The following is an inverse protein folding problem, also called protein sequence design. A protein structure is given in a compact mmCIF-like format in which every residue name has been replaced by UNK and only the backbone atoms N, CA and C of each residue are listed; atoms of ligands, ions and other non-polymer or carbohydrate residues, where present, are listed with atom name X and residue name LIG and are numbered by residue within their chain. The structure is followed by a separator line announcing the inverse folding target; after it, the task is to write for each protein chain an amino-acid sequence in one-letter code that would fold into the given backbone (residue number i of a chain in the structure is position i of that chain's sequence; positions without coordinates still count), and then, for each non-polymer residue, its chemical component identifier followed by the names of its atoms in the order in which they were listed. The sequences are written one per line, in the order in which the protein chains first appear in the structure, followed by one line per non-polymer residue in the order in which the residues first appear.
data_IF_553804319783
#
_entry.id   IF_553804319783
#
_cell.length_a   1.000
_cell.length_b   1.000
_cell.length_c   1.000
_cell.angle_alpha   90.00
_cell.angle_beta   90.00
_cell.angle_gamma   90.00
#
_symmetry.space_group_name_H-M   'P 1'
#
loop_
_entity.id
_entity.type
_entity.pdbx_description
1 polymer ?
#
# COMPACT_ATOMS: atom_id res chain seq x y z
N UNK A 1 -17.89 15.94 56.73
CA UNK A 1 -16.93 15.71 57.34
C UNK A 1 -16.33 14.57 57.75
N UNK A 2 -15.07 14.45 57.00
CA UNK A 2 -14.07 13.27 57.20
C UNK A 2 -14.67 12.03 55.79
N UNK A 3 -13.65 11.96 55.72
CA UNK A 3 -13.36 10.39 54.82
C UNK A 3 -13.28 9.36 55.60
N UNK A 4 -13.21 7.86 54.45
CA UNK A 4 -12.49 7.06 54.94
C UNK A 4 -12.35 6.09 53.58
N UNK A 5 -11.38 5.43 53.43
CA UNK A 5 -11.06 4.54 52.36
C UNK A 5 -11.06 3.15 52.85
N UNK A 6 -11.51 2.24 52.02
CA UNK A 6 -10.49 0.65 52.08
C UNK A 6 -11.77 0.05 50.54
N UNK A 7 -11.26 -0.57 49.61
CA UNK A 7 -9.90 -1.40 49.39
C UNK A 7 -9.99 -3.28 49.47
N UNK A 8 -10.56 -3.92 48.78
CA UNK A 8 -9.92 -5.18 48.91
C UNK A 8 -10.48 -6.59 49.57
N UNK A 9 -11.04 -7.19 48.69
CA UNK A 9 -11.15 -8.83 48.80
C UNK A 9 -10.98 -8.93 47.15
N UNK A 10 -10.76 -10.17 46.56
CA UNK A 10 -9.75 -11.17 47.26
C UNK A 10 -9.96 -12.58 47.02
N UNK A 11 -10.04 -13.18 45.89
CA UNK A 11 -10.23 -14.70 46.06
C UNK A 11 -9.58 -14.85 44.74
N UNK A 12 -8.46 -15.93 44.95
CA UNK A 12 -7.21 -16.80 44.59
C UNK A 12 -7.66 -17.90 43.94
N UNK A 13 -7.55 -18.15 42.68
CA UNK A 13 -7.65 -19.51 42.19
C UNK A 13 -6.36 -19.87 40.80
N UNK A 14 -5.19 -20.04 41.68
CA UNK A 14 -4.45 -21.14 41.01
C UNK A 14 -4.97 -22.72 41.44
N UNK A 15 -4.20 -23.78 40.59
CA UNK A 15 -3.31 -23.92 39.54
C UNK A 15 -3.78 -24.98 38.63
N UNK A 16 -2.86 -25.55 37.24
CA UNK A 16 -1.13 -25.05 36.42
C UNK A 16 -1.16 -24.33 35.74
N UNK A 17 0.03 -24.73 35.24
CA UNK A 17 0.57 -24.69 33.97
C UNK A 17 1.18 -26.20 33.23
N UNK A 18 0.80 -25.77 32.28
CA UNK A 18 1.99 -26.65 31.21
C UNK A 18 1.63 -26.85 29.99
N UNK A 19 1.63 -25.45 28.71
CA UNK A 19 2.09 -26.50 27.70
C UNK A 19 3.24 -25.43 27.24
N UNK A 20 4.30 -25.67 26.61
CA UNK A 20 5.57 -25.29 26.10
C UNK A 20 6.15 -25.49 24.69
N UNK A 21 6.23 -25.04 23.64
CA UNK A 21 7.01 -24.81 22.36
C UNK A 21 6.45 -24.21 21.14
N UNK A 22 7.29 -23.75 20.71
CA UNK A 22 8.28 -22.92 20.53
C UNK A 22 8.54 -21.96 20.69
N UNK A 23 9.63 -20.79 21.37
CA UNK A 23 10.19 -19.81 20.40
C UNK A 23 11.41 -20.09 19.90
N UNK A 24 11.19 -19.03 18.37
CA UNK A 24 12.32 -19.04 17.70
C UNK A 24 13.41 -18.44 18.25
N UNK A 25 14.61 -18.54 18.82
CA UNK A 25 16.25 -18.21 19.20
C UNK A 25 16.50 -17.91 18.11
N UNK A 26 16.51 -17.12 17.38
CA UNK A 26 17.43 -16.66 16.02
C UNK A 26 18.60 -15.01 16.66
N UNK A 27 19.61 -14.85 16.12
CA UNK A 27 20.33 -14.38 16.75
C UNK A 27 20.51 -12.78 15.97
N UNK A 28 20.77 -11.34 16.57
CA UNK A 28 20.83 -10.50 15.52
C UNK A 28 20.56 -10.23 14.32
N UNK A 29 19.33 -9.48 13.90
CA UNK A 29 18.44 -8.90 13.37
C UNK A 29 18.53 -7.60 14.08
N UNK A 30 18.47 -6.54 13.98
CA UNK A 30 18.55 -4.89 14.43
C UNK A 30 16.89 -4.85 14.12
N UNK A 31 16.49 -5.21 15.54
CA UNK A 31 14.77 -4.88 15.49
C UNK A 31 14.60 -3.51 14.80
N UNK A 32 13.97 -3.24 14.39
CA UNK A 32 12.94 -1.93 13.67
C UNK A 32 11.51 -1.93 14.38
N UNK A 33 11.80 -1.07 15.92
CA UNK A 33 10.50 -1.55 16.65
C UNK A 33 9.57 0.00 16.07
N UNK A 34 8.29 -0.35 15.56
CA UNK A 34 7.56 0.06 14.92
C UNK A 34 6.53 0.12 13.68
N UNK A 35 6.46 -0.83 13.11
CA UNK A 35 5.72 -1.50 11.86
C UNK A 35 4.85 -2.74 12.63
N UNK A 36 4.26 -2.91 11.84
CA UNK A 36 3.17 -4.61 12.22
C UNK A 36 4.30 -5.92 12.41
N UNK A 37 3.91 -6.55 13.39
CA UNK A 37 4.52 -7.48 13.72
C UNK A 37 5.16 -8.82 12.46
N UNK A 38 6.27 -8.94 12.40
CA UNK A 38 7.07 -9.79 11.03
C UNK A 38 6.07 -11.11 11.03
N UNK A 39 4.90 -11.52 11.98
CA UNK A 39 3.89 -12.64 11.49
C UNK A 39 2.66 -12.26 10.86
N UNK A 40 3.09 -11.08 10.14
CA UNK A 40 2.02 -10.14 9.16
C UNK A 40 2.32 -10.41 7.59
N UNK A 41 2.77 -11.91 7.19
CA UNK A 41 4.00 -12.39 5.96
C UNK A 41 3.72 -12.17 5.18
N UNK A 42 3.97 -10.88 4.52
CA UNK A 42 4.39 -10.54 3.00
C UNK A 42 5.74 -11.06 2.89
N UNK A 43 6.17 -12.42 2.05
CA UNK A 43 7.01 -12.99 2.13
C UNK A 43 8.12 -12.67 1.30
N UNK A 44 7.94 -11.79 0.33
CA UNK A 44 8.66 -11.49 -1.09
C UNK A 44 8.33 -10.74 -1.71
N UNK A 45 8.91 -9.41 -1.67
CA UNK A 45 8.89 -8.57 -3.08
C UNK A 45 9.64 -8.97 -4.90
N UNK A 46 10.02 -9.90 -4.47
CA UNK A 46 10.78 -10.74 -5.57
C UNK A 46 9.37 -11.15 -6.52
N UNK A 47 8.86 -10.78 -7.47
CA UNK A 47 8.28 -11.35 -8.79
C UNK A 47 8.63 -13.03 -8.29
N UNK A 48 7.99 -13.79 -8.57
CA UNK A 48 8.39 -15.32 -8.58
C UNK A 48 8.73 -15.78 -10.05
N UNK A 49 9.68 -16.26 -9.58
CA UNK A 49 10.74 -16.37 -10.33
C UNK A 49 10.16 -17.33 -12.33
N UNK A 50 9.01 -17.83 -12.63
CA UNK A 50 8.30 -18.39 -13.34
C UNK A 50 7.88 -17.53 -14.08
N UNK A 51 7.47 -16.20 -13.60
CA UNK A 51 7.17 -15.01 -14.51
C UNK A 51 8.09 -13.94 -15.14
N UNK A 52 8.02 -13.21 -15.96
CA UNK A 52 8.59 -12.02 -16.60
C UNK A 52 9.00 -11.06 -15.20
N UNK A 53 10.21 -10.52 -15.29
CA UNK A 53 10.84 -9.42 -13.94
C UNK A 53 9.49 -8.14 -14.13
N UNK A 54 9.11 -7.84 -15.23
CA UNK A 54 8.15 -6.79 -15.28
C UNK A 54 6.77 -7.00 -15.13
N UNK A 55 6.08 -8.26 -14.60
CA UNK A 55 4.86 -8.90 -14.55
C UNK A 55 4.40 -7.72 -13.00
N UNK A 56 3.60 -7.25 -13.09
CA UNK A 56 2.78 -6.72 -12.04
C UNK A 56 1.99 -7.40 -12.06
N UNK A 57 2.19 -7.71 -10.74
CA UNK A 57 0.72 -8.12 -9.88
C UNK A 57 0.21 -7.42 -8.50
N UNK A 58 -0.47 -7.13 -7.65
CA UNK A 58 -1.06 -5.97 -6.83
C UNK A 58 0.14 -6.62 -5.57
N UNK A 59 0.24 -7.40 -5.39
CA UNK A 59 1.43 -7.61 -4.16
C UNK A 59 3.25 -7.16 -4.33
N UNK A 60 3.29 -7.02 -6.38
CA UNK A 60 4.42 -6.88 -6.49
C UNK A 60 4.64 -5.84 -7.75
N UNK A 61 4.99 -4.62 -7.30
CA UNK A 61 5.11 -3.81 -8.24
C UNK A 61 6.77 -3.98 -9.39
N UNK A 62 6.72 -3.61 -10.47
CA UNK A 62 7.85 -3.86 -11.05
C UNK A 62 8.82 -2.88 -10.94
N UNK A 63 9.93 -3.30 -10.14
CA UNK A 63 11.29 -2.27 -9.31
C UNK A 63 11.89 -2.29 -10.93
N UNK A 64 12.23 -0.94 -10.52
CA UNK A 64 13.60 -0.68 -11.73
C UNK A 64 14.80 -1.25 -11.33
N UNK A 65 15.56 -2.07 -12.13
CA UNK A 65 16.83 -2.63 -11.89
C UNK A 65 17.66 -2.80 -12.48
N UNK A 66 19.31 -2.65 -12.48
CA UNK A 66 20.22 -2.33 -13.51
C UNK A 66 20.28 -3.44 -14.56
N UNK A 67 19.77 -4.81 -14.22
CA UNK A 67 19.47 -5.96 -14.48
C UNK A 67 18.95 -6.05 -15.71
N UNK A 68 17.38 -5.09 -15.82
CA UNK A 68 16.59 -4.95 -16.86
C UNK A 68 17.02 -3.55 -17.65
N UNK A 69 17.59 -2.89 -17.08
CA UNK A 69 17.47 -1.55 -17.92
C UNK A 69 18.31 -1.71 -18.96
N UNK A 70 18.11 -0.90 -20.36
CA UNK A 70 18.53 -0.61 -21.41
C UNK A 70 18.54 0.39 -22.37
N UNK A 71 19.72 1.06 -22.66
CA UNK A 71 19.62 2.87 -23.05
C UNK A 71 18.76 2.58 -24.69
N UNK A 72 18.29 3.84 -24.77
CA UNK A 72 17.48 3.79 -26.07
C UNK A 72 18.60 3.74 -27.44
N UNK A 73 18.15 2.59 -28.32
CA UNK A 73 18.52 2.50 -29.30
C UNK A 73 19.22 3.04 -30.30
N UNK A 74 18.02 4.58 -30.49
CA UNK A 74 18.18 5.95 -30.96
C UNK A 74 19.25 6.75 -30.77
N UNK A 75 19.55 6.48 -29.11
CA UNK A 75 20.26 7.89 -28.93
C UNK A 75 21.37 7.01 -27.86
N UNK A 76 22.37 6.04 -28.55
CA UNK A 76 23.32 5.52 -27.26
C UNK A 76 24.10 6.59 -26.28
N UNK A 77 24.59 7.75 -27.01
CA UNK A 77 25.54 8.83 -26.19
C UNK A 77 24.56 9.98 -25.06
N UNK A 78 23.45 9.30 -25.11
CA UNK A 78 22.59 10.34 -24.12
C UNK A 78 22.92 10.08 -23.22
N UNK A 79 22.53 11.00 -22.33
CA UNK A 79 23.02 11.60 -20.73
C UNK A 79 21.41 11.46 -20.34
N UNK A 80 20.80 10.88 -19.35
CA UNK A 80 20.14 11.12 -18.41
C UNK A 80 19.83 12.13 -17.50
N UNK A 81 19.03 13.76 -17.39
CA UNK A 81 19.16 14.79 -16.82
C UNK A 81 18.32 14.80 -16.07
N UNK A 82 17.51 14.38 -16.11
CA UNK A 82 16.04 14.36 -15.01
C UNK A 82 14.93 13.44 -14.85
N UNK A 83 14.52 13.14 -14.02
CA UNK A 83 13.44 11.91 -13.64
C UNK A 83 12.43 12.41 -12.61
N UNK A 84 11.33 11.51 -13.22
CA UNK A 84 10.36 11.56 -11.76
C UNK A 84 10.16 10.06 -12.03
N UNK A 85 9.82 9.82 -10.83
CA UNK A 85 9.47 9.12 -10.07
C UNK A 85 8.01 8.92 -9.56
N UNK A 86 7.10 8.05 -9.45
CA UNK A 86 5.67 7.81 -8.81
C UNK A 86 5.47 6.71 -8.58
N UNK A 87 5.52 6.34 -6.90
CA UNK A 87 5.80 5.29 -5.97
C UNK A 87 4.39 4.96 -5.05
N UNK A 88 3.53 3.53 -5.13
CA UNK A 88 2.63 3.65 -4.24
C UNK A 88 3.35 3.28 -2.90
N UNK A 89 2.52 3.88 -1.55
CA UNK A 89 2.77 3.94 -0.47
C UNK A 89 3.22 2.88 0.80
N UNK A 90 3.44 3.10 1.66
CA UNK A 90 4.03 2.08 2.89
C UNK A 90 4.80 2.42 3.80
N UNK A 91 4.38 2.61 5.17
CA UNK A 91 4.95 2.78 6.81
C UNK A 91 6.17 3.04 7.70
N UNK A 92 6.46 4.56 8.13
CA UNK A 92 7.55 4.38 9.23
C UNK A 92 7.56 6.20 9.47
N UNK A 93 7.08 6.67 10.55
CA UNK A 93 7.01 7.68 10.89
C UNK A 93 8.30 8.50 12.32
N UNK A 94 9.05 9.55 11.47
CA UNK A 94 8.88 10.59 12.87
C UNK A 94 9.41 11.59 12.03
N UNK A 95 9.26 12.95 12.86
CA UNK A 95 9.71 14.46 13.10
C UNK A 95 10.61 14.81 14.27
N UNK A 96 11.53 14.83 12.58
CA UNK A 96 12.98 15.36 13.37
C UNK A 96 13.13 16.44 14.96
N UNK A 97 14.50 16.51 15.44
CA UNK A 97 14.26 16.95 16.54
C UNK A 97 13.88 16.88 17.63
N UNK A 98 13.01 15.40 17.78
CA UNK A 98 12.56 14.98 18.80
C UNK A 98 12.84 13.23 19.19
N UNK A 99 12.85 13.00 20.35
CA UNK A 99 12.78 11.28 21.01
C UNK A 99 12.04 10.52 19.16
N UNK A 100 12.73 9.44 19.16
CA UNK A 100 12.22 8.73 17.81
C UNK A 100 11.00 7.86 18.55
N UNK A 101 9.81 8.18 18.05
CA UNK A 101 8.23 7.99 18.56
C UNK A 101 7.89 6.60 17.98
N UNK A 102 7.86 5.19 18.10
CA UNK A 102 6.77 4.29 17.37
C UNK A 102 5.50 4.50 17.55
N UNK A 103 4.41 3.98 16.38
CA UNK A 103 3.12 3.99 16.42
C UNK A 103 2.32 1.97 16.49
N UNK A 104 2.00 1.57 17.87
CA UNK A 104 2.02 0.34 17.52
C UNK A 104 0.54 0.32 17.74
N UNK A 105 -0.35 -0.59 17.73
CA UNK A 105 -1.86 -0.79 17.27
C UNK A 105 -1.65 -1.98 18.27
N UNK A 106 -2.64 -1.93 19.56
CA UNK A 106 -2.87 -2.51 20.51
C UNK A 106 -4.37 -2.97 20.55
N UNK A 107 -4.88 -4.24 20.20
CA UNK A 107 -6.44 -4.85 20.32
C UNK A 107 -6.49 -5.18 21.47
N UNK A 108 -7.07 -5.46 22.31
CA UNK A 108 -7.32 -6.35 23.60
C UNK A 108 -8.23 -7.22 23.72
N UNK A 109 -7.53 -8.70 24.16
CA UNK A 109 -8.20 -10.05 23.55
C UNK A 109 -9.79 -10.19 24.17
N UNK A 110 -9.85 -8.93 25.35
CA UNK A 110 -11.42 -8.63 26.06
C UNK A 110 -12.38 -8.00 24.96
N UNK A 111 -11.71 -7.41 24.53
CA UNK A 111 -12.92 -5.89 23.52
C UNK A 111 -14.00 -6.95 23.11
N UNK A 112 -15.37 -6.40 23.40
CA UNK A 112 -16.55 -6.78 22.80
C UNK A 112 -16.93 -6.93 21.15
N UNK A 113 -16.01 -5.70 20.74
CA UNK A 113 -16.09 -5.71 19.48
C UNK A 113 -15.01 -6.22 18.55
N UNK A 114 -14.12 -6.76 19.32
CA UNK A 114 -13.15 -7.61 18.30
C UNK A 114 -13.57 -8.89 17.27
N UNK A 115 -14.63 -9.14 17.57
CA UNK A 115 -15.05 -10.30 16.61
C UNK A 115 -15.77 -9.46 15.16
N UNK A 116 -16.06 -8.00 15.05
CA UNK A 116 -16.02 -7.31 14.08
C UNK A 116 -14.65 -7.04 12.71
N UNK A 117 -13.39 -6.73 13.71
CA UNK A 117 -12.15 -6.87 13.01
C UNK A 117 -11.22 -8.11 13.14
N UNK A 118 -10.56 -8.26 11.94
CA UNK A 118 -9.20 -9.43 12.41
C UNK A 118 -8.46 -9.02 12.94
N UNK A 119 -8.08 -9.75 14.29
CA UNK A 119 -7.18 -9.78 15.54
C UNK A 119 -5.62 -9.25 14.85
N UNK A 120 -5.52 -8.32 14.16
CA UNK A 120 -3.88 -7.94 13.67
C UNK A 120 -3.05 -7.47 14.72
N UNK A 121 -1.80 -6.78 14.13
CA UNK A 121 -1.24 -5.43 14.83
C UNK A 121 -0.99 -4.57 13.79
N UNK A 122 -1.84 -4.60 13.32
CA UNK A 122 -2.21 -2.81 12.04
C UNK A 122 -3.44 -2.32 12.28
N UNK A 123 -3.57 -1.52 12.26
CA UNK A 123 -5.06 -0.33 11.87
C UNK A 123 -5.48 -0.28 10.29
N UNK A 124 -6.40 -0.05 10.18
CA UNK A 124 -6.82 -0.30 8.43
C UNK A 124 -5.86 1.07 7.71
N UNK A 125 -5.57 0.94 6.65
CA UNK A 125 -4.91 2.02 5.89
C UNK A 125 -3.25 1.95 6.89
N UNK A 126 -3.23 1.09 7.76
CA UNK A 126 -0.94 1.30 8.24
C UNK A 126 -0.73 0.22 6.88
N UNK A 127 0.72 0.51 7.15
CA UNK A 127 1.15 -0.54 6.56
C UNK A 127 1.82 -1.80 7.46
N UNK A 128 2.31 -2.53 7.60
CA UNK A 128 3.16 -3.75 7.87
C UNK A 128 4.67 -3.30 7.76
N UNK A 129 5.09 -4.50 8.38
CA UNK A 129 6.79 -4.27 8.80
C UNK A 129 7.64 -4.59 7.24
N UNK A 130 7.00 -5.65 6.38
CA UNK A 130 7.23 -6.25 5.44
C UNK A 130 7.26 -5.46 4.03
N UNK A 131 6.44 -4.37 3.73
CA UNK A 131 6.02 -3.57 2.63
C UNK A 131 7.31 -2.22 3.40
N UNK A 132 7.51 -2.33 4.30
CA UNK A 132 8.93 -0.79 4.41
C UNK A 132 9.87 -1.45 3.81
N UNK A 133 10.19 -3.28 3.97
CA UNK A 133 11.39 -3.26 3.46
C UNK A 133 11.28 -3.73 2.19
N UNK A 134 10.08 -3.70 1.55
CA UNK A 134 9.82 -3.63 0.05
C UNK A 134 10.18 -1.85 -0.26
N UNK A 135 9.81 -1.20 0.19
CA UNK A 135 10.28 0.33 -0.04
C UNK A 135 11.48 0.67 -0.08
N UNK A 136 12.17 -0.16 0.99
CA UNK A 136 14.38 -0.08 1.04
C UNK A 136 14.50 -1.13 -0.30
N UNK A 137 13.93 -2.10 -1.02
CA UNK A 137 14.71 -2.81 -1.55
C UNK A 137 14.33 -2.16 -2.98
N UNK A 138 12.91 -1.11 -3.19
CA UNK A 138 12.78 -0.74 -4.25
C UNK A 138 13.51 0.75 -4.39
N UNK A 139 14.00 1.21 -3.49
CA UNK A 139 14.85 2.51 -2.75
C UNK A 139 16.74 1.70 -3.41
N UNK A 140 17.19 0.68 -3.03
CA UNK A 140 18.34 -0.35 -3.97
C UNK A 140 18.49 0.10 -4.85
N UNK A 141 17.08 -0.86 -5.50
CA UNK A 141 16.86 -1.00 -6.66
C UNK A 141 16.71 0.35 -7.78
N UNK A 142 16.23 1.16 -7.37
CA UNK A 142 16.42 2.80 -8.02
C UNK A 142 17.71 2.91 -7.66
N UNK A 143 18.55 3.15 -6.44
CA UNK A 143 20.19 3.61 -6.40
C UNK A 143 20.86 2.67 -7.54
N UNK A 144 20.98 1.57 -7.54
CA UNK A 144 21.33 0.71 -9.00
C UNK A 144 21.43 1.35 -10.30
N UNK A 145 20.36 1.78 -10.33
CA UNK A 145 19.92 2.43 -11.92
C UNK A 145 20.80 3.64 -11.77
N UNK A 146 20.16 4.44 -11.24
CA UNK A 146 20.57 5.88 -11.22
C UNK A 146 21.94 6.46 -10.44
N UNK A 147 22.23 5.85 -9.76
CA UNK A 147 23.65 6.37 -9.12
C UNK A 147 24.84 5.49 -10.04
N UNK A 148 24.31 3.92 -9.70
CA UNK A 148 25.60 3.34 -10.18
C UNK A 148 25.58 2.76 -11.77
N UNK A 149 24.65 2.66 -12.41
CA UNK A 149 24.60 2.40 -14.21
C UNK A 149 24.43 3.87 -14.53
N UNK A 150 24.02 4.42 -14.43
CA UNK A 150 23.69 5.84 -15.23
C UNK A 150 25.04 7.22 -14.45
N UNK A 151 25.27 7.16 -12.97
CA UNK A 151 26.24 7.91 -12.90
C UNK A 151 25.26 9.30 -12.56
N UNK A 152 24.16 9.59 -12.55
CA UNK A 152 23.16 10.54 -12.67
C UNK A 152 23.49 10.73 -11.69
N UNK A 153 23.49 10.14 -10.32
CA UNK A 153 23.19 10.92 -8.75
C UNK A 153 24.00 9.99 -7.84
N UNK A 154 24.88 10.93 -7.15
CA UNK A 154 25.96 10.95 -6.49
C UNK A 154 25.61 10.57 -4.78
N UNK A 155 24.88 11.35 -4.33
CA UNK A 155 24.38 11.43 -2.83
C UNK A 155 22.66 11.42 -2.68
N UNK A 156 22.24 11.48 -1.92
CA UNK A 156 21.46 11.28 -1.28
C UNK A 156 21.28 12.91 -0.68
N UNK A 157 20.42 13.85 -1.16
CA UNK A 157 20.90 15.02 -0.26
C UNK A 157 19.69 15.73 -1.04
N UNK A 158 19.30 17.21 -0.26
CA UNK A 158 18.25 17.87 -0.84
C UNK A 158 18.26 18.99 -2.22
N UNK A 159 19.18 19.30 -2.65
CA UNK A 159 19.47 19.92 -3.77
C UNK A 159 19.08 19.21 -5.20
N UNK A 160 19.81 17.58 -5.14
CA UNK A 160 19.23 17.38 -6.15
C UNK A 160 17.85 16.28 -6.44
N UNK A 161 17.50 15.70 -4.91
CA UNK A 161 16.57 15.37 -4.74
C UNK A 161 15.40 16.25 -3.93
N UNK A 162 14.23 16.13 -4.91
CA UNK A 162 12.76 16.46 -4.21
C UNK A 162 12.25 15.07 -3.62
N UNK A 163 11.08 14.80 -2.43
CA UNK A 163 10.03 14.02 -2.58
C UNK A 163 8.81 14.94 -1.95
N UNK A 164 8.11 14.72 -2.59
CA UNK A 164 6.86 15.03 -2.45
C UNK A 164 5.61 13.88 -2.49
N UNK A 165 4.71 13.46 -1.04
CA UNK A 165 4.08 12.49 -0.87
C UNK A 165 2.57 13.22 -0.66
N UNK A 166 1.72 12.79 -0.83
CA UNK A 166 0.10 12.51 -0.19
C UNK A 166 -0.12 12.95 1.11
N UNK A 167 -0.88 13.75 1.50
CA UNK A 167 -1.55 13.84 2.98
C UNK A 167 -1.50 11.95 4.04
N UNK A 168 -1.58 10.83 3.20
CA UNK A 168 -1.77 9.81 3.88
C UNK A 168 -0.27 9.70 4.62
N UNK A 169 -0.32 8.96 6.21
CA UNK A 169 0.96 9.00 6.60
C UNK A 169 1.67 7.81 6.10
N UNK A 170 1.33 6.61 5.34
CA UNK A 170 2.01 5.67 4.40
C UNK A 170 2.60 6.09 3.38
N UNK A 171 2.12 7.45 2.65
CA UNK A 171 2.89 7.71 1.68
C UNK A 171 4.77 8.36 2.03
N UNK A 172 4.23 9.72 3.33
CA UNK A 172 5.57 10.11 4.14
C UNK A 172 6.16 8.97 3.86
N UNK A 173 6.38 8.08 4.63
CA UNK A 173 6.59 6.83 5.10
C UNK A 173 7.44 5.71 3.81
N UNK A 174 7.22 5.77 2.74
CA UNK A 174 7.78 5.48 1.75
C UNK A 174 9.08 6.02 1.13
N UNK A 175 8.89 7.44 1.11
CA UNK A 175 9.88 8.40 1.03
C UNK A 175 10.84 7.62 2.30
N UNK A 176 10.76 7.56 3.45
CA UNK A 176 12.08 6.87 4.95
C UNK A 176 12.52 6.06 3.86
N UNK A 177 11.91 5.08 3.91
CA UNK A 177 12.25 3.14 2.93
C UNK A 177 12.77 3.51 1.78
N UNK A 178 12.48 4.16 0.63
CA UNK A 178 12.91 4.49 -0.70
C UNK A 178 14.31 5.52 -0.24
N UNK A 179 14.29 6.25 0.57
CA UNK A 179 15.65 7.12 0.97
C UNK A 179 16.63 6.00 1.72
N UNK A 180 16.12 5.26 2.50
CA UNK A 180 17.17 4.25 3.25
C UNK A 180 17.98 3.27 2.47
N UNK A 181 17.03 2.87 1.39
CA UNK A 181 17.32 2.00 0.08
C UNK A 181 18.32 2.55 -0.65
N UNK A 182 18.42 3.34 -0.84
CA UNK A 182 19.00 4.66 -1.79
C UNK A 182 20.54 4.83 -1.02
N UNK A 183 20.56 5.28 0.33
CA UNK A 183 21.48 5.57 1.13
C UNK A 183 21.14 4.84 2.53
N UNK A 184 21.83 3.78 3.05
CA UNK A 184 21.31 3.04 4.29
C UNK A 184 21.41 4.26 5.39
N UNK A 185 22.78 5.26 5.67
CA UNK A 185 22.63 6.44 6.57
C UNK A 185 21.55 7.31 6.80
N UNK A 186 20.96 7.40 5.50
CA UNK A 186 19.47 8.12 6.09
C UNK A 186 18.38 7.34 6.86
N UNK A 187 18.56 6.65 7.59
CA UNK A 187 18.30 5.52 8.55
C UNK A 187 17.93 6.67 9.69
N UNK A 188 18.98 7.31 10.08
CA UNK A 188 18.89 8.37 11.08
C UNK A 188 19.18 9.52 10.97
N UNK A 189 19.29 10.07 9.78
CA UNK A 189 18.86 11.67 9.33
C UNK A 189 17.71 11.76 9.01
N UNK A 190 17.66 13.58 9.44
CA UNK A 190 16.55 14.27 8.78
C UNK A 190 15.89 14.32 6.98
N UNK A 191 15.50 13.74 6.95
CA UNK A 191 15.15 14.81 4.74
C UNK A 191 13.60 15.04 4.85
N UNK A 192 13.30 16.31 4.13
CA UNK A 192 12.10 17.04 3.97
C UNK A 192 11.52 16.00 3.17
N UNK A 193 10.53 15.50 3.71
CA UNK A 193 9.54 15.19 2.66
C UNK A 193 8.28 15.79 2.08
N UNK A 194 7.55 16.37 1.58
CA UNK A 194 6.20 17.84 1.20
C UNK A 194 5.15 17.20 1.23
N UNK A 195 4.42 17.97 1.33
CA UNK A 195 2.54 17.22 1.21
C UNK A 195 2.06 19.01 0.65
N UNK A 196 0.99 18.34 -0.24
CA UNK A 196 0.09 19.73 -0.31
C UNK A 196 -1.19 19.19 0.74
N UNK A 197 -1.98 20.38 1.19
CA UNK A 197 -2.79 20.25 2.02
C UNK A 197 -3.93 19.56 1.27
N UNK A 198 -4.65 19.01 2.05
CA UNK A 198 -5.82 17.64 1.11
C UNK A 198 -6.92 18.24 0.14
N UNK A 199 -7.02 18.97 0.13
CA UNK A 199 -7.98 20.34 -0.67
C UNK A 199 -7.64 20.33 -1.87
N UNK A 200 -6.17 20.58 -1.79
CA UNK A 200 -5.24 20.75 -3.42
C UNK A 200 -4.30 19.82 -3.71
N UNK A 201 -4.55 18.70 -3.07
CA UNK A 201 -3.63 17.39 -3.23
C UNK A 201 -3.57 16.57 -4.97
N UNK A 202 -2.96 17.30 -5.92
CA UNK A 202 -2.71 16.31 -6.90
C UNK A 202 -2.71 15.46 -6.63
N UNK A 203 -1.56 14.65 -5.77
CA UNK A 203 -1.35 12.85 -5.74
C UNK A 203 -2.61 11.98 -5.77
N UNK A 204 -3.34 12.67 -4.57
CA UNK A 204 -5.24 11.66 -4.35
C UNK A 204 -6.38 12.95 -4.18
N UNK A 205 -6.79 13.30 -5.97
CA UNK A 205 -7.44 14.27 -5.87
C UNK A 205 -8.93 13.94 -5.07
N UNK A 206 -9.55 15.30 -4.22
CA UNK A 206 -10.38 15.38 -3.71
C UNK A 206 -11.16 16.50 -3.83
N UNK A 207 -10.65 17.37 -4.80
CA UNK A 207 -11.33 18.14 -5.40
C UNK A 207 -12.40 18.06 -6.04
N UNK A 208 -13.61 18.99 -6.22
CA UNK A 208 -14.54 18.48 -6.77
C UNK A 208 -14.50 19.04 -7.87
N UNK A 209 -15.06 18.10 -9.25
CA UNK A 209 -15.08 17.63 -10.38
C UNK A 209 -16.23 17.63 -11.22
N UNK A 210 -17.23 18.29 -11.23
CA UNK A 210 -19.03 17.65 -11.43
C UNK A 210 -18.69 17.10 -13.00
N UNK A 211 -17.43 17.41 -13.72
CA UNK A 211 -17.46 16.90 -15.06
C UNK A 211 -17.11 15.64 -15.18
N UNK A 212 -15.76 15.55 -14.25
CA UNK A 212 -15.24 14.22 -13.96
C UNK A 212 -16.35 13.56 -13.52
N UNK A 213 -16.74 13.32 -12.15
CA UNK A 213 -18.27 12.93 -11.19
C UNK A 213 -19.32 12.48 -12.07
N UNK A 214 -19.77 13.22 -13.74
CA UNK A 214 -20.65 12.87 -14.37
C UNK A 214 -20.12 11.39 -15.34
N UNK A 215 -18.84 12.00 -16.03
CA UNK A 215 -18.21 10.64 -16.82
C UNK A 215 -18.20 9.61 -15.84
N UNK A 216 -17.71 9.51 -14.80
CA UNK A 216 -17.53 8.17 -13.84
C UNK A 216 -19.26 7.59 -13.35
N UNK A 217 -19.80 8.60 -12.93
CA UNK A 217 -21.48 7.98 -12.98
C UNK A 217 -22.01 7.58 -14.25
N UNK A 218 -21.70 7.67 -15.76
CA UNK A 218 -22.09 7.23 -16.71
C UNK A 218 -21.44 5.84 -16.62
N UNK A 219 -20.28 5.62 -16.32
CA UNK A 219 -19.61 4.21 -16.82
C UNK A 219 -20.57 3.41 -15.90
N UNK A 220 -21.26 3.41 -14.73
CA UNK A 220 -22.12 2.88 -14.12
C UNK A 220 -23.38 2.23 -14.37
N UNK A 221 -24.02 2.71 -15.73
CA UNK A 221 -24.79 2.33 -16.71
C UNK A 221 -25.22 2.03 -18.23
N UNK A 222 -23.76 1.55 -18.23
CA UNK A 222 -23.21 1.16 -19.78
C UNK A 222 -23.11 -0.60 -19.99
N UNK A 223 -23.41 -1.24 -20.95
CA UNK A 223 -23.97 -2.17 -20.91
C UNK A 223 -21.83 -3.02 -20.88
N UNK A 224 -21.28 -2.46 -21.15
CA UNK A 224 -19.79 -3.22 -20.84
C UNK A 224 -19.58 -3.55 -18.94
N UNK A 225 -20.23 -2.57 -18.60
CA UNK A 225 -19.62 -2.36 -16.63
C UNK A 225 -21.00 -2.92 -15.97
N UNK A 226 -22.53 -3.22 -16.72
CA UNK A 226 -23.39 -3.72 -16.26
C UNK A 226 -23.36 -4.97 -16.75
N UNK A 227 -22.75 -5.40 -17.70
CA UNK A 227 -22.42 -6.73 -18.37
C UNK A 227 -21.35 -7.75 -17.36
N UNK A 228 -20.23 -6.98 -17.34
CA UNK A 228 -19.20 -7.71 -16.27
C UNK A 228 -19.48 -8.21 -14.83
N UNK A 229 -20.42 -7.04 -14.87
CA UNK A 229 -21.29 -7.70 -13.28
C UNK A 229 -22.30 -8.50 -13.27
N UNK A 230 -23.04 -8.75 -14.37
CA UNK A 230 -24.25 -9.79 -14.50
C UNK A 230 -23.32 -11.04 -14.90
N UNK A 231 -22.21 -11.22 -15.72
CA UNK A 231 -21.41 -12.11 -15.81
C UNK A 231 -20.54 -12.94 -14.31
N UNK A 232 -20.26 -11.83 -13.86
CA UNK A 232 -19.55 -12.39 -12.22
C UNK A 232 -20.83 -12.68 -11.16
N UNK A 233 -22.16 -12.02 -11.74
CA UNK A 233 -23.51 -12.16 -10.16
C UNK A 233 -22.81 -13.33 -9.48
N UNK A 234 -23.00 -14.71 -9.96
CA UNK A 234 -22.78 -15.79 -9.08
C UNK A 234 -21.49 -15.82 -8.05
N UNK A 235 -20.07 -15.07 -8.69
CA UNK A 235 -19.08 -14.70 -7.35
C UNK A 235 -19.30 -13.97 -6.43
N UNK A 236 -20.61 -12.24 -6.76
CA UNK A 236 -20.55 -11.35 -6.04
C UNK A 236 -21.69 -12.12 -5.20
N UNK A 237 -22.58 -13.07 -5.63
CA UNK A 237 -23.39 -13.07 -4.62
C UNK A 237 -23.02 -13.99 -3.21
N UNK A 238 -22.73 -15.01 -3.81
CA UNK A 238 -21.82 -15.84 -2.76
C UNK A 238 -20.53 -15.41 -1.37
N UNK A 239 -19.46 -14.04 -2.17
CA UNK A 239 -19.13 -13.73 -1.74
C UNK A 239 -19.42 -12.86 -0.62
N UNK A 240 -20.62 -11.71 -1.11
CA UNK A 240 -21.47 -10.83 -0.37
C UNK A 240 -22.12 -11.82 1.20
N UNK A 241 -22.50 -12.76 0.79
CA UNK A 241 -22.92 -13.80 1.88
C UNK A 241 -22.29 -14.55 2.84
N UNK A 242 -20.86 -14.62 2.01
CA UNK A 242 -19.80 -15.52 3.04
C UNK A 242 -19.33 -14.32 4.10
N UNK A 243 -19.02 -12.73 3.05
CA UNK A 243 -18.76 -12.08 4.15
C UNK A 243 -19.71 -11.10 5.21
N UNK A 244 -21.08 -11.82 5.07
CA UNK A 244 -22.22 -10.75 5.67
C UNK A 244 -22.15 -9.46 5.11
N UNK A 245 -22.02 -9.35 3.94
CA UNK A 245 -22.42 -7.92 3.15
C UNK A 245 -23.15 -7.95 2.43
N UNK A 246 -23.77 -8.67 2.06
CA UNK A 246 -25.44 -8.79 1.31
C UNK A 246 -26.23 -7.57 1.61
N UNK A 247 -26.63 -6.97 0.47
CA UNK A 247 -27.00 -6.10 0.34
C UNK A 247 -26.64 -4.30 0.35
N UNK A 248 -24.89 -4.56 0.62
CA UNK A 248 -24.40 -3.20 0.47
C UNK A 248 -24.10 -3.04 -0.91
N UNK A 249 -24.36 -2.32 -1.32
CA UNK A 249 -24.11 -1.49 -2.63
C UNK A 249 -22.48 -1.29 -2.94
N UNK A 250 -22.13 -0.72 -2.25
CA UNK A 250 -20.70 -0.52 -2.07
C UNK A 250 -19.82 -1.64 -2.18
N UNK A 251 -20.17 -3.02 -2.50
CA UNK A 251 -19.89 -3.94 -2.68
C UNK A 251 -19.90 -4.30 -3.37
N UNK A 252 -21.02 -4.33 -4.66
CA UNK A 252 -21.79 -4.48 -6.01
C UNK A 252 -21.62 -3.45 -7.01
N UNK A 253 -21.14 -2.40 -6.73
CA UNK A 253 -20.76 -1.61 -7.72
C UNK A 253 -20.19 -1.50 -8.87
N UNK A 254 -19.02 -2.05 -8.04
CA UNK A 254 -17.38 -2.94 -8.54
C UNK A 254 -17.34 -3.83 -7.59
N UNK A 255 -15.79 -4.13 -7.53
CA UNK A 255 -14.85 -5.15 -6.87
C UNK A 255 -13.39 -5.04 -5.78
N UNK A 256 -13.56 -3.65 -5.56
CA UNK A 256 -12.48 -3.08 -4.91
C UNK A 256 -12.59 -3.32 -3.48
N UNK A 257 -13.60 -3.50 -2.75
CA UNK A 257 -13.56 -3.84 -1.74
C UNK A 257 -13.28 -5.32 -0.87
N UNK A 258 -13.70 -6.12 -2.11
CA UNK A 258 -12.97 -7.76 -2.08
C UNK A 258 -11.44 -7.47 -2.34
N UNK A 259 -11.50 -6.82 -4.05
CA UNK A 259 -10.13 -6.72 -4.37
C UNK A 259 -9.28 -6.44 -3.52
N UNK A 260 -9.15 -5.36 -2.38
CA UNK A 260 -8.16 -4.84 -1.61
C UNK A 260 -8.25 -5.52 -0.19
N UNK A 261 -9.03 -6.07 0.33
CA UNK A 261 -9.62 -6.75 0.99
C UNK A 261 -8.36 -8.36 1.02
N UNK A 262 -9.03 -9.21 -0.24
CA UNK A 262 -7.92 -10.22 -0.41
C UNK A 262 -6.36 -10.33 -0.87
N UNK A 263 -6.79 -8.95 -1.44
CA UNK A 263 -5.18 -8.89 -2.32
C UNK A 263 -4.30 -8.60 -0.55
N UNK A 264 -4.59 -7.88 0.07
CA UNK A 264 -3.70 -7.21 1.61
C UNK A 264 -3.55 -8.64 2.17
N UNK A 265 -4.56 -9.03 2.18
CA UNK A 265 -4.14 -10.83 3.04
C UNK A 265 -3.31 -11.90 1.98
N UNK A 266 -3.59 -11.91 0.60
CA UNK A 266 -2.36 -12.94 -0.07
C UNK A 266 -1.48 -12.13 -0.50
N UNK A 267 -1.27 -11.06 -0.51
CA UNK A 267 0.21 -10.76 -0.51
C UNK A 267 0.66 -10.55 0.93
N UNK A 268 0.16 -10.29 2.28
CA UNK A 268 0.59 -11.17 3.54
C UNK A 268 0.42 -12.45 3.55
N UNK A 269 0.59 -13.43 3.06
CA UNK A 269 0.82 -14.75 3.24
C UNK A 269 -0.63 -15.51 4.28
N UNK A 270 -1.77 -14.43 4.52
CA UNK A 270 -2.50 -14.38 5.46
C UNK A 270 -3.45 -15.11 5.00
N UNK A 271 -4.84 -16.46 5.62
CA UNK A 271 -5.83 -16.71 5.06
C UNK A 271 -6.78 -15.38 4.67
N UNK A 272 -7.18 -16.18 3.22
CA UNK A 272 -8.34 -15.80 2.93
C UNK A 272 -9.62 -15.70 3.98
N UNK A 273 -11.09 -14.76 3.59
CA UNK A 273 -12.01 -14.45 4.63
C UNK A 273 -12.53 -15.91 5.07
N UNK A 274 -12.85 -16.07 6.26
CA UNK A 274 -13.97 -17.40 6.58
C UNK A 274 -15.16 -17.07 6.98
N UNK A 275 -16.25 -17.27 6.79
CA UNK A 275 -17.30 -17.35 7.76
C UNK A 275 -17.33 -17.61 9.36
N UNK A 276 -18.41 -17.69 9.92
CA UNK A 276 -18.82 -18.20 11.25
C UNK A 276 -19.10 -19.84 11.02
N UNK A 277 -18.99 -20.48 9.80
CA UNK A 277 -19.57 -21.64 9.46
C UNK A 277 -18.28 -22.70 8.97
N UNK A 278 -17.50 -21.90 8.78
CA UNK A 278 -16.11 -22.05 8.04
C UNK A 278 -15.83 -22.36 6.99
N UNK A 279 -16.79 -21.84 6.46
CA UNK A 279 -16.41 -21.54 4.99
C UNK A 279 -15.54 -20.49 4.61
N UNK A 280 -14.71 -20.34 3.51
CA UNK A 280 -13.52 -19.41 3.62
C UNK A 280 -13.68 -19.22 2.00
N UNK A 281 -13.31 -17.70 1.43
CA UNK A 281 -12.86 -17.56 0.33
C UNK A 281 -11.84 -18.64 -0.49
N UNK A 282 -12.28 -18.90 -1.52
CA UNK A 282 -10.90 -20.16 -2.28
C UNK A 282 -10.04 -18.89 -3.08
N UNK A 283 -8.45 -19.55 -3.52
CA UNK A 283 -7.14 -18.95 -4.22
C UNK A 283 -8.23 -18.39 -5.26
N UNK A 284 -8.80 -19.56 -5.98
CA UNK A 284 -9.54 -19.54 -7.40
C UNK A 284 -10.97 -18.21 -6.92
N UNK A 285 -11.34 -17.83 -6.06
CA UNK A 285 -12.22 -16.79 -5.88
C UNK A 285 -11.69 -15.47 -6.04
N UNK A 286 -10.55 -15.34 -5.15
CA UNK A 286 -9.78 -14.18 -5.26
C UNK A 286 -9.05 -13.84 -6.26
N UNK A 287 -8.35 -15.27 -6.95
CA UNK A 287 -8.29 -14.98 -8.74
C UNK A 287 -8.60 -14.37 -9.61
N UNK A 288 -10.00 -14.78 -9.39
CA UNK A 288 -11.15 -13.94 -10.08
C UNK A 288 -12.01 -12.78 -10.30
N UNK A 289 -11.57 -12.62 -8.66
CA UNK A 289 -11.90 -10.78 -8.15
C UNK A 289 -10.22 -10.41 -8.80
N UNK A 290 -9.52 -10.92 -8.76
CA UNK A 290 -8.06 -9.95 -9.09
C UNK A 290 -8.40 -9.86 -10.71
N UNK A 291 -8.50 -10.81 -10.91
CA UNK A 291 -8.89 -10.52 -12.59
C UNK A 291 -9.91 -9.40 -13.14
N UNK A 292 -10.67 -9.52 -12.56
CA UNK A 292 -12.61 -8.40 -12.43
C UNK A 292 -11.72 -6.87 -11.96
N UNK A 293 -11.15 -7.06 -10.96
CA UNK A 293 -10.86 -5.64 -10.34
C UNK A 293 -9.15 -5.47 -11.16
N UNK A 294 -8.46 -5.51 -11.98
CA UNK A 294 -7.54 -5.42 -13.15
C UNK A 294 -8.56 -4.87 -14.27
N UNK A 295 -9.57 -5.34 -14.40
CA UNK A 295 -10.12 -5.03 -15.97
C UNK A 295 -10.80 -3.78 -15.13
N UNK A 296 -11.57 -4.02 -14.09
CA UNK A 296 -12.41 -2.51 -13.31
C UNK A 296 -11.40 -1.81 -13.76
N UNK A 297 -10.34 -1.00 -13.34
CA UNK A 297 -9.56 -0.30 -13.07
C UNK A 297 -8.62 0.21 -14.46
N UNK A 298 -8.53 -0.65 -15.16
CA UNK A 298 -8.47 -0.37 -16.73
C UNK A 298 -9.65 -0.18 -17.38
N UNK A 299 -10.84 -0.35 -17.08
CA UNK A 299 -11.20 -0.01 -17.72
C UNK A 299 -12.25 1.49 -17.73
N UNK A 300 -12.13 2.01 -16.39
CA UNK A 300 -12.12 3.30 -15.79
C UNK A 300 -11.73 4.15 -16.41
N UNK A 301 -10.30 3.65 -15.97
CA UNK A 301 -8.63 4.91 -16.35
C UNK A 301 -8.60 4.77 -17.94
N UNK A 302 -8.62 3.83 -18.87
CA UNK A 302 -8.14 3.82 -20.31
C UNK A 302 -9.34 3.36 -21.29
N UNK A 303 -10.15 2.57 -20.94
CA UNK A 303 -10.83 1.87 -22.37
C UNK A 303 -12.42 2.43 -21.86
N UNK A 304 -12.71 2.84 -21.37
CA UNK A 304 -14.16 3.40 -21.53
C UNK A 304 -14.02 4.34 -21.86
N UNK A 305 -15.27 5.15 -22.72
CA UNK A 305 -15.83 5.86 -22.98
C UNK A 305 -15.83 7.27 -22.27
N UNK A 306 -14.62 8.34 -22.72
CA UNK A 306 -14.15 9.81 -22.13
C UNK A 306 -13.08 8.72 -21.24
N UNK A 307 -12.51 8.03 -21.01
CA UNK A 307 -11.42 7.66 -20.14
C UNK A 307 -10.45 8.74 -20.27
N UNK A 308 -9.91 9.47 -21.38
CA UNK A 308 -8.34 10.03 -21.68
C UNK A 308 -9.52 11.29 -20.98
N UNK A 309 -10.01 11.64 -21.15
CA UNK A 309 -11.25 12.87 -20.26
C UNK A 309 -11.26 12.92 -19.05
N UNK A 310 -12.00 11.46 -18.59
CA UNK A 310 -12.01 11.56 -16.83
C UNK A 310 -10.69 11.37 -16.36
N UNK A 311 -9.34 10.85 -16.92
CA UNK A 311 -7.90 10.71 -16.37
C UNK A 311 -7.49 12.16 -16.56
N UNK A 312 -7.53 12.87 -17.35
CA UNK A 312 -7.31 14.55 -17.45
C UNK A 312 -8.39 15.30 -16.30
N UNK A 313 -9.78 15.01 -15.94
CA UNK A 313 -10.24 16.21 -15.39
C UNK A 313 -9.20 15.66 -14.08
N UNK A 314 -9.58 14.77 -13.56
CA UNK A 314 -9.25 13.98 -12.30
C UNK A 314 -7.66 14.30 -11.86
N UNK A 315 -6.39 13.48 -12.64
CA UNK A 315 -5.11 14.26 -12.67
C UNK A 315 -4.60 14.87 -13.28
N UNK A 316 -5.38 15.78 -14.16
CA UNK A 316 -4.44 17.07 -14.70
C UNK A 316 -3.93 18.14 -13.58
N UNK A 317 -4.24 17.96 -12.68
CA UNK A 317 -3.63 19.02 -11.80
C UNK A 317 -1.98 18.33 -11.35
N UNK A 318 -2.04 17.35 -11.23
CA UNK A 318 -0.69 16.18 -11.15
C UNK A 318 0.42 16.95 -12.45
N UNK A 319 0.07 16.45 -13.47
CA UNK A 319 0.65 16.59 -14.82
C UNK A 319 1.58 17.77 -14.96
N UNK A 320 1.07 19.35 -14.60
CA UNK A 320 2.01 20.62 -14.42
C UNK A 320 2.81 20.46 -13.52
N UNK A 321 2.93 19.80 -12.59
CA UNK A 321 3.41 19.47 -11.49
C UNK A 321 5.15 18.47 -12.39
N UNK A 322 5.16 17.48 -12.62
CA UNK A 322 5.52 16.67 -13.15
C UNK A 322 6.48 17.64 -14.42
N UNK A 323 5.53 18.59 -15.62
CA UNK A 323 5.93 19.21 -16.32
C UNK A 323 6.26 20.72 -15.89
N UNK A 324 6.12 21.17 -14.55
CA UNK A 324 7.27 22.24 -14.22
C UNK A 324 8.64 21.87 -13.80
N UNK A 325 8.38 21.06 -13.08
CA UNK A 325 9.96 20.81 -12.61
C UNK A 325 11.36 20.25 -14.05
N UNK A 326 10.35 19.48 -15.06
CA UNK A 326 10.80 19.00 -16.50
C UNK A 326 11.69 20.29 -17.02
N UNK A 327 10.97 21.55 -17.07
CA UNK A 327 11.25 23.10 -17.38
C UNK A 327 11.86 23.46 -16.46
N UNK A 328 11.90 23.77 -15.51
CA UNK A 328 12.84 24.47 -14.44
C UNK A 328 14.45 23.33 -14.49
N UNK A 329 14.65 22.19 -14.93
CA UNK A 329 16.01 22.21 -14.87
C UNK A 329 16.56 22.41 -16.39
N UNK A 330 15.97 22.86 -17.41
CA UNK A 330 16.48 23.14 -18.42
C UNK A 330 17.24 24.54 -18.66
#
# INVERSE_FOLDING_TARGET
MKLVQARWLGFILQFPARTVLALSTDPEIPVYNGVCSTTGVYNTSFTPANLPWNTYNYCNAPHINAAHYEAPDNAPDATLVYLNAVIRHHKFNNGGGTTHIFHETYSPPWHPFLVQIWNGTCDEGQLTYEGLQDAISHGKDFWSVYAQKLGFLESVNEQDIFVRTSVADRTYQVAGGLLTGMDPTMATKTFPVLTQPSVIDSIVPDYSCPNADNIRSAYQSVTAWTGHLEENADLQERLTTMLGVSGNTAWTSWYDHFFDTFSSRTCHGHPLPCNASGACVTVEDAARVFAIGDWEYNYIWNTAENATTYSQLTFGALLPHVRHEDLASR
#
